data_IF_286157776543
#
_entry.id   IF_286157776543
#
_cell.length_a   1.000
_cell.length_b   1.000
_cell.length_c   1.000
_cell.angle_alpha   90.00
_cell.angle_beta   90.00
_cell.angle_gamma   90.00
#
_symmetry.space_group_name_H-M   'P 1'
#
loop_
_entity.id
_entity.type
_entity.pdbx_description
1 polymer ?
#
# COMPACT_ATOMS: atom_id res chain seq x y z
N UNK A 1 30.78 -10.59 -10.55
CA UNK A 1 30.27 -9.26 -10.27
C UNK A 1 28.66 -9.71 -9.92
N UNK A 2 28.07 -9.88 -8.66
CA UNK A 2 26.73 -9.74 -8.48
C UNK A 2 25.95 -8.56 -9.19
N UNK A 3 24.83 -8.78 -9.49
CA UNK A 3 24.25 -7.24 -9.93
C UNK A 3 23.18 -7.18 -8.92
N UNK A 4 24.01 -6.82 -7.82
CA UNK A 4 23.43 -6.26 -6.38
C UNK A 4 22.05 -5.65 -6.73
N UNK A 5 21.70 -4.87 -7.27
CA UNK A 5 20.83 -3.75 -7.87
C UNK A 5 19.65 -4.25 -8.68
N UNK A 6 19.55 -5.38 -8.85
CA UNK A 6 18.52 -6.15 -10.02
C UNK A 6 17.60 -6.94 -9.03
N UNK A 7 18.78 -7.87 -8.62
CA UNK A 7 18.05 -9.44 -8.08
C UNK A 7 17.49 -9.07 -6.25
N UNK A 8 16.61 -8.09 -6.00
CA UNK A 8 16.11 -7.78 -4.91
C UNK A 8 15.25 -8.73 -4.14
N UNK A 9 14.26 -9.28 -5.12
CA UNK A 9 13.36 -10.55 -4.42
C UNK A 9 14.11 -11.82 -5.15
N UNK A 10 13.79 -12.54 -4.14
CA UNK A 10 15.17 -13.95 -4.39
C UNK A 10 13.77 -14.64 -4.87
N UNK A 11 12.30 -15.16 -4.47
CA UNK A 11 11.50 -15.53 -4.52
C UNK A 11 11.86 -16.80 -3.76
N UNK A 12 12.30 -17.32 -2.87
CA UNK A 12 12.26 -17.98 -1.71
C UNK A 12 12.24 -17.53 0.23
N UNK A 13 11.18 -16.67 0.39
CA UNK A 13 11.12 -16.13 1.56
C UNK A 13 10.90 -17.49 2.36
N UNK A 14 11.69 -17.69 3.63
CA UNK A 14 10.86 -18.13 5.03
C UNK A 14 11.52 -18.08 6.16
N UNK A 15 10.97 -16.49 6.44
CA UNK A 15 10.76 -16.51 8.10
C UNK A 15 9.54 -16.83 8.68
N UNK A 16 10.10 -17.23 9.95
CA UNK A 16 8.78 -17.36 10.96
C UNK A 16 7.29 -16.62 10.49
N UNK A 17 7.20 -15.77 10.07
CA UNK A 17 6.47 -14.94 9.85
C UNK A 17 5.66 -15.64 8.66
N UNK A 18 6.51 -15.41 7.25
CA UNK A 18 5.98 -15.36 5.60
C UNK A 18 6.85 -17.26 5.43
N UNK A 19 5.81 -17.81 4.57
CA UNK A 19 6.73 -18.61 3.74
C UNK A 19 6.08 -18.59 2.49
N UNK A 20 6.80 -18.04 1.34
CA UNK A 20 6.31 -18.08 0.13
C UNK A 20 7.72 -18.37 -0.47
N UNK A 21 7.05 -19.06 -1.86
CA UNK A 21 7.98 -20.13 -2.61
C UNK A 21 7.58 -19.65 -4.46
N UNK A 22 7.96 -18.43 -5.14
CA UNK A 22 7.58 -18.43 -6.60
C UNK A 22 8.30 -19.10 -7.38
N UNK A 23 7.70 -19.05 -8.35
CA UNK A 23 8.76 -19.81 -9.76
C UNK A 23 9.44 -18.50 -10.20
N UNK A 24 10.20 -19.14 -11.04
CA UNK A 24 11.30 -18.21 -11.66
C UNK A 24 10.76 -17.41 -12.79
N UNK A 25 9.79 -17.11 -13.24
CA UNK A 25 9.32 -16.25 -14.19
C UNK A 25 8.60 -14.81 -13.23
N UNK A 26 7.95 -15.87 -11.89
CA UNK A 26 7.11 -14.55 -10.86
C UNK A 26 8.11 -13.57 -10.74
N UNK A 27 9.39 -14.41 -9.77
CA UNK A 27 10.77 -13.44 -9.13
C UNK A 27 10.87 -12.75 -10.10
N UNK A 28 11.54 -13.36 -11.26
CA UNK A 28 11.51 -11.96 -12.30
C UNK A 28 10.71 -11.01 -12.78
N UNK A 29 9.58 -11.19 -13.08
CA UNK A 29 8.54 -9.97 -12.79
C UNK A 29 8.83 -8.79 -12.03
N UNK A 30 8.60 -9.35 -10.83
CA UNK A 30 8.89 -8.69 -9.35
C UNK A 30 10.39 -8.19 -9.66
N UNK A 31 11.22 -8.42 -9.87
CA UNK A 31 12.73 -7.64 -10.28
C UNK A 31 12.70 -6.70 -10.89
N UNK A 32 12.19 -6.96 -12.13
CA UNK A 32 11.90 -6.24 -13.55
C UNK A 32 10.98 -4.78 -13.35
N UNK A 33 9.90 -5.19 -12.07
CA UNK A 33 9.02 -4.19 -11.99
C UNK A 33 9.62 -3.39 -10.72
N UNK A 34 10.47 -3.74 -9.54
CA UNK A 34 11.67 -3.48 -8.18
C UNK A 34 12.54 -2.14 -9.42
N UNK A 35 12.84 -2.76 -10.39
CA UNK A 35 14.23 -2.32 -10.98
C UNK A 35 13.54 -0.99 -12.11
N UNK A 36 12.57 -1.14 -12.49
CA UNK A 36 11.41 0.05 -13.13
C UNK A 36 11.08 0.99 -12.58
N UNK A 37 11.00 0.70 -11.13
CA UNK A 37 10.01 1.52 -10.34
C UNK A 37 8.64 1.57 -11.12
N UNK A 38 8.01 0.29 -11.47
CA UNK A 38 6.31 0.53 -11.54
C UNK A 38 6.01 -0.44 -11.28
N UNK A 39 4.40 -0.12 -11.10
CA UNK A 39 3.42 -0.56 -10.41
C UNK A 39 3.57 -1.52 -11.16
N UNK A 40 3.28 -3.45 -10.17
CA UNK A 40 2.87 -4.34 -10.70
C UNK A 40 1.07 -5.12 -10.63
N UNK A 41 0.56 -5.28 -11.57
CA UNK A 41 -0.48 -5.81 -11.33
C UNK A 41 -0.68 -7.06 -11.58
N UNK A 42 -0.98 -8.10 -10.73
CA UNK A 42 -0.80 -9.78 -10.44
C UNK A 42 -2.48 -10.02 -10.55
N UNK A 43 -2.67 -10.91 -11.19
CA UNK A 43 -3.95 -11.33 -11.56
C UNK A 43 -3.69 -13.25 -11.46
N UNK A 44 -4.81 -13.95 -11.21
CA UNK A 44 -5.00 -15.10 -11.12
C UNK A 44 -6.41 -15.48 -10.04
N UNK A 45 -6.46 -16.77 -10.24
CA UNK A 45 -7.68 -17.20 -9.20
C UNK A 45 -7.52 -16.92 -7.59
N UNK A 46 -8.39 -17.24 -6.80
CA UNK A 46 -8.53 -16.86 -5.44
C UNK A 46 -7.58 -18.09 -4.73
N UNK A 47 -7.13 -17.68 -3.95
CA UNK A 47 -6.11 -18.86 -2.91
C UNK A 47 -4.48 -18.60 -3.72
N UNK A 48 -4.27 -18.14 -4.87
CA UNK A 48 -3.11 -18.56 -5.81
C UNK A 48 -2.09 -17.46 -4.82
N UNK A 49 -2.20 -16.80 -3.96
CA UNK A 49 -0.89 -16.00 -3.18
C UNK A 49 -0.39 -15.05 -3.48
N UNK A 50 -1.46 -14.15 -4.06
CA UNK A 50 -1.31 -12.56 -4.57
C UNK A 50 -1.20 -11.74 -3.57
N UNK A 51 -1.88 -11.82 -2.17
CA UNK A 51 -2.08 -11.11 -1.16
C UNK A 51 -0.24 -11.03 -0.71
N UNK A 52 -0.15 -12.64 -0.55
CA UNK A 52 1.13 -13.34 0.41
C UNK A 52 2.41 -12.83 -0.78
N UNK A 53 2.26 -12.63 -1.71
CA UNK A 53 3.38 -12.00 -2.51
C UNK A 53 4.03 -10.91 -2.39
N UNK A 54 3.00 -10.02 -1.83
CA UNK A 54 3.10 -8.32 -1.79
C UNK A 54 3.75 -8.54 -0.07
N UNK A 55 3.10 -9.37 0.34
CA UNK A 55 4.14 -9.81 1.99
C UNK A 55 5.67 -10.40 2.17
N UNK A 56 5.62 -11.07 1.13
CA UNK A 56 6.99 -12.17 0.92
C UNK A 56 7.96 -10.38 0.09
N UNK A 57 7.78 -10.00 -0.81
CA UNK A 57 8.16 -8.19 -1.28
C UNK A 57 8.98 -7.50 -0.22
N UNK A 58 7.32 -7.31 0.81
CA UNK A 58 8.17 -6.44 2.18
C UNK A 58 9.27 -6.71 2.91
N UNK A 59 8.74 -7.97 3.10
CA UNK A 59 9.86 -8.79 4.15
C UNK A 59 11.10 -8.98 3.49
N UNK A 60 11.12 -8.99 2.01
CA UNK A 60 12.51 -9.38 1.51
C UNK A 60 13.43 -7.90 1.32
N UNK A 61 12.76 -7.15 1.05
CA UNK A 61 13.31 -5.44 0.93
C UNK A 61 13.15 -4.55 2.34
N UNK A 62 12.73 -5.71 3.27
CA UNK A 62 13.21 -4.22 4.44
C UNK A 62 11.96 -3.68 4.88
N UNK A 63 10.85 -4.07 3.91
CA UNK A 63 10.06 -2.31 3.86
C UNK A 63 8.74 -2.28 4.46
N UNK A 64 8.16 -0.94 5.22
CA UNK A 64 7.08 -1.29 5.54
C UNK A 64 5.81 -1.61 4.14
N UNK A 65 5.08 -2.38 4.70
CA UNK A 65 3.33 -2.82 4.30
C UNK A 65 2.32 -1.78 4.37
N UNK A 66 2.35 -1.47 3.38
CA UNK A 66 0.70 -0.63 3.93
C UNK A 66 -0.36 -1.51 2.86
N UNK A 67 -1.52 -2.15 3.55
CA UNK A 67 -2.47 -2.35 2.85
C UNK A 67 -3.93 -1.52 2.63
N UNK A 68 -4.37 -1.73 1.27
CA UNK A 68 -6.00 -0.98 1.11
C UNK A 68 -6.50 -2.33 0.68
N UNK A 69 -7.43 -2.38 1.04
CA UNK A 69 -8.32 -3.35 0.51
C UNK A 69 -9.62 -2.89 0.06
N UNK A 70 -10.17 -2.87 -1.56
CA UNK A 70 -10.91 -2.14 -1.83
C UNK A 70 -12.02 -2.93 -1.73
N UNK A 71 -13.46 -2.12 -1.53
CA UNK A 71 -14.65 -2.70 -1.72
C UNK A 71 -15.46 -1.79 -2.88
N UNK A 72 -16.59 -2.70 -3.33
CA UNK A 72 -17.57 -1.83 -4.25
C UNK A 72 -17.91 -0.76 -3.78
N UNK A 73 -17.85 0.08 -2.67
CA UNK A 73 -17.95 1.50 -2.66
C UNK A 73 -16.75 2.35 -2.57
N UNK A 74 -15.79 1.80 -2.93
CA UNK A 74 -14.13 2.51 -2.53
C UNK A 74 -14.26 3.51 -3.66
N UNK A 75 -13.94 4.78 -3.08
CA UNK A 75 -13.33 5.87 -4.59
C UNK A 75 -11.97 6.13 -4.22
N UNK A 76 -11.26 6.25 -5.24
CA UNK A 76 -9.99 6.43 -5.43
C UNK A 76 -10.03 7.98 -4.66
N UNK A 77 -11.02 8.32 -4.35
CA UNK A 77 -10.09 9.69 -3.05
C UNK A 77 -10.24 9.06 -1.68
N UNK A 78 -10.85 8.12 -1.14
CA UNK A 78 -10.66 7.22 -0.20
C UNK A 78 -9.06 7.02 -0.03
N UNK A 79 -8.51 6.79 -1.12
CA UNK A 79 -7.11 6.03 -0.93
C UNK A 79 -6.10 6.97 -0.62
N UNK A 80 -6.56 8.17 -0.89
CA UNK A 80 -5.66 9.86 -0.81
C UNK A 80 -5.76 10.34 0.62
N UNK A 81 -7.19 10.75 0.75
CA UNK A 81 -7.39 11.31 2.12
C UNK A 81 -8.84 11.03 2.52
N UNK A 82 -9.60 10.91 3.73
CA UNK A 82 -10.34 11.23 4.41
C UNK A 82 -10.47 13.00 4.78
N UNK A 83 -11.63 13.45 4.95
CA UNK A 83 -11.80 14.95 5.17
C UNK A 83 -13.14 15.11 6.61
N UNK A 84 -12.44 14.80 7.60
CA UNK A 84 -13.48 14.95 8.40
C UNK A 84 -14.45 16.06 8.88
N UNK A 85 -15.57 15.93 7.97
CA UNK A 85 -16.84 16.99 8.30
C UNK A 85 -17.15 17.07 9.95
N UNK A 86 -17.29 15.97 10.07
CA UNK A 86 -18.00 15.70 11.54
C UNK A 86 -17.73 16.25 12.63
N UNK A 87 -16.33 16.15 13.05
CA UNK A 87 -15.14 16.64 13.83
C UNK A 87 -15.50 17.84 13.42
N UNK A 88 -15.18 18.63 12.10
CA UNK A 88 -14.87 20.04 12.01
C UNK A 88 -16.10 20.60 12.57
N UNK A 89 -17.28 19.99 12.14
CA UNK A 89 -18.62 20.98 12.51
C UNK A 89 -18.94 20.89 14.21
N UNK A 90 -18.09 20.07 14.89
CA UNK A 90 -18.79 19.57 16.15
C UNK A 90 -17.50 20.65 16.80
N UNK A 91 -16.09 21.07 16.52
CA UNK A 91 -15.37 21.72 17.01
C UNK A 91 -15.88 23.10 16.62
N UNK A 92 -16.44 23.97 15.64
CA UNK A 92 -17.17 25.13 15.03
C UNK A 92 -18.20 25.45 15.78
N UNK A 93 -18.68 24.22 16.51
CA UNK A 93 -19.89 24.88 17.25
C UNK A 93 -19.11 24.72 18.88
N UNK A 94 -18.16 23.98 19.71
CA UNK A 94 -17.91 23.89 20.93
C UNK A 94 -15.93 24.79 20.86
N UNK A 95 -15.67 24.66 20.58
CA UNK A 95 -14.15 24.86 19.91
C UNK A 95 -13.42 23.30 19.79
N UNK A 96 -12.33 24.07 20.09
CA UNK A 96 -10.90 22.53 20.22
C UNK A 96 -9.77 23.48 20.63
N UNK A 97 -9.37 22.81 21.51
CA UNK A 97 -7.67 23.62 22.19
C UNK A 97 -6.49 23.34 21.38
N UNK A 98 -6.69 22.17 20.38
CA UNK A 98 -5.55 21.27 19.43
C UNK A 98 -5.71 21.31 18.09
N UNK A 99 -7.13 22.20 17.54
CA UNK A 99 -7.42 22.11 16.42
C UNK A 99 -7.66 23.33 16.05
N UNK A 100 -7.55 24.19 14.63
CA UNK A 100 -8.31 25.65 14.30
C UNK A 100 -9.39 24.87 13.12
N UNK A 101 -10.66 25.45 13.18
CA UNK A 101 -11.46 25.23 12.06
C UNK A 101 -11.38 25.61 10.93
N UNK A 102 -10.54 26.58 10.97
CA UNK A 102 -10.25 27.81 9.61
C UNK A 102 -8.67 26.88 9.00
N UNK A 103 -8.03 26.02 9.88
CA UNK A 103 -7.30 25.09 9.24
C UNK A 103 -7.86 23.68 8.86
N UNK A 104 -8.34 24.03 7.58
CA UNK A 104 -8.80 22.37 6.92
C UNK A 104 -7.91 21.25 7.03
N UNK A 105 -6.56 21.56 6.92
CA UNK A 105 -5.52 20.27 7.54
C UNK A 105 -5.92 19.81 8.31
N UNK A 106 -5.87 20.37 9.47
CA UNK A 106 -6.52 20.15 11.15
C UNK A 106 -7.51 18.80 11.04
N UNK A 107 -8.07 18.93 10.03
CA UNK A 107 -9.70 18.21 9.70
C UNK A 107 -9.28 16.99 7.99
N UNK A 108 -7.96 16.73 8.36
CA UNK A 108 -7.87 16.06 6.96
C UNK A 108 -6.46 14.81 7.20
N UNK A 109 -6.94 13.33 7.86
CA UNK A 109 -6.38 12.20 7.36
C UNK A 109 -5.66 11.50 6.46
N UNK A 110 -4.80 11.14 6.22
CA UNK A 110 -4.35 10.43 4.82
C UNK A 110 -5.16 8.65 4.59
N UNK A 111 -5.18 8.92 3.64
CA UNK A 111 -5.45 7.37 3.15
C UNK A 111 -4.54 6.58 2.92
N UNK A 112 -4.63 5.09 2.51
CA UNK A 112 -3.55 4.37 2.36
C UNK A 112 -2.47 4.84 1.13
N UNK A 113 -2.98 5.22 0.05
CA UNK A 113 -2.27 5.77 -0.86
C UNK A 113 -1.76 6.81 -0.85
N UNK A 114 -2.03 7.81 0.05
CA UNK A 114 -1.68 8.90 0.35
C UNK A 114 -0.67 9.01 1.33
N UNK A 115 -0.51 8.03 2.27
CA UNK A 115 0.20 7.59 3.56
C UNK A 115 1.45 6.93 2.89
N UNK A 116 1.29 6.33 1.71
CA UNK A 116 2.74 5.73 1.23
C UNK A 116 3.28 6.87 0.00
N UNK A 117 2.45 7.68 -0.08
CA UNK A 117 3.17 8.93 -0.87
C UNK A 117 3.88 10.38 0.09
N UNK A 118 3.29 10.34 1.11
CA UNK A 118 3.72 11.05 2.27
C UNK A 118 4.94 10.42 3.30
N UNK A 119 4.87 8.84 2.98
CA UNK A 119 5.97 8.06 3.81
C UNK A 119 7.77 8.76 3.68
N UNK A 120 8.56 9.11 4.41
CA UNK A 120 9.68 9.82 4.45
C UNK A 120 10.63 8.15 3.57
N UNK A 121 10.37 7.16 3.96
CA UNK A 121 10.74 6.06 3.31
C UNK A 121 10.32 5.14 2.72
N UNK A 122 10.63 4.73 1.20
CA UNK A 122 10.15 3.78 0.29
C UNK A 122 9.22 2.45 0.92
N UNK A 123 7.78 2.87 0.69
CA UNK A 123 7.01 1.29 1.24
C UNK A 123 6.69 0.47 -0.03
N UNK A 124 5.99 -0.57 0.91
CA UNK A 124 4.94 -1.58 -0.31
C UNK A 124 4.05 -1.26 -0.16
N UNK A 125 2.87 -1.09 -1.06
CA UNK A 125 1.70 -0.49 -1.23
C UNK A 125 1.21 -1.94 -1.96
N UNK A 126 0.06 -2.77 -0.91
CA UNK A 126 -0.91 -3.23 -1.43
C UNK A 126 -2.13 -2.86 -1.67
N UNK A 127 -2.35 -2.59 -3.19
CA UNK A 127 -4.25 -2.60 -3.37
C UNK A 127 -4.82 -3.55 -3.82
N UNK A 128 -5.48 -4.39 -2.91
CA UNK A 128 -6.51 -5.82 -2.90
C UNK A 128 -7.54 -5.34 -3.55
N UNK A 129 -8.50 -6.57 -4.59
CA UNK A 129 -9.42 -6.65 -5.07
C UNK A 129 -9.37 -5.59 -5.47
N UNK A 130 -8.38 -4.56 -6.64
CA UNK A 130 -9.15 -3.43 -6.88
C UNK A 130 -9.75 -3.78 -7.85
N UNK A 131 -10.47 -5.36 -8.58
CA UNK A 131 -11.17 -4.82 -9.90
C UNK A 131 -13.06 -4.85 -9.19
N UNK A 132 -12.72 -4.64 -7.72
CA UNK A 132 -14.15 -4.21 -6.82
C UNK A 132 -14.17 -2.87 -6.84
N UNK A 133 -13.44 -1.98 -7.02
CA UNK A 133 -13.24 -0.73 -7.42
C UNK A 133 -14.04 -0.33 -8.37
N UNK A 134 -15.58 1.18 -7.87
CA UNK A 134 -15.96 1.37 -8.91
C UNK A 134 -15.60 2.34 -10.46
N UNK A 135 -15.75 2.19 -11.13
CA UNK A 135 -15.34 2.97 -12.71
C UNK A 135 -15.92 4.16 -12.58
#
# INVERSE_FOLDING_TARGET
>A
MSNTGFDQFKGDVNTERIKYIADPQLRNIVNVSIALARPLLVKGEPGTGKTLLSHAIAETLGKRLIVWNIKSTTEAIDGCYMYDTVQRLNDSRFGSDDRNVNNIKDYITHGPLGEAFDSEEQVVLLIDEIDKADI
#
